data_IF_646223565770
#
_entry.id   IF_646223565770
#
_cell.length_a   1.000
_cell.length_b   1.000
_cell.length_c   1.000
_cell.angle_alpha   90.00
_cell.angle_beta   90.00
_cell.angle_gamma   90.00
#
_symmetry.space_group_name_H-M   'P 1'
#
loop_
_entity.id
_entity.type
_entity.pdbx_description
1 polymer ?
#
# COMPACT_ATOMS: atom_id res chain seq x y z
N UNK A 1 -6.96 19.62 9.95
CA UNK A 1 -6.38 18.63 10.46
C UNK A 1 -5.12 17.75 9.36
N UNK A 2 -4.31 17.67 10.12
CA UNK A 2 -3.19 17.47 9.13
C UNK A 2 -3.24 15.60 9.15
N UNK A 3 -2.98 15.17 8.23
CA UNK A 3 -2.51 13.76 8.15
C UNK A 3 -1.49 13.44 9.23
N UNK A 4 -1.36 12.49 10.11
CA UNK A 4 -0.26 11.89 10.95
C UNK A 4 0.99 11.25 9.85
N UNK A 5 0.54 11.25 8.97
CA UNK A 5 2.12 11.01 8.09
C UNK A 5 2.08 12.15 7.32
N UNK A 6 3.39 12.86 6.95
CA UNK A 6 3.77 13.60 6.15
C UNK A 6 3.75 12.97 4.45
N UNK A 7 4.17 11.83 4.19
CA UNK A 7 4.60 10.75 2.98
C UNK A 7 3.91 9.55 3.19
N UNK A 8 3.73 8.92 1.83
CA UNK A 8 2.82 7.78 1.78
C UNK A 8 1.80 7.79 0.42
N UNK A 9 0.91 6.86 0.43
CA UNK A 9 0.61 6.41 -0.76
C UNK A 9 -1.10 5.72 -0.40
N UNK A 10 -2.05 6.59 -1.04
CA UNK A 10 -3.46 7.09 -0.41
C UNK A 10 -4.36 6.09 -1.04
N UNK A 11 -4.97 5.11 0.03
CA UNK A 11 -6.01 3.75 -0.55
C UNK A 11 -7.02 4.43 -1.28
N UNK A 12 -7.40 4.67 -2.71
CA UNK A 12 -8.30 5.46 -3.32
C UNK A 12 -9.98 4.53 -4.15
N UNK A 13 -9.09 3.38 -4.16
CA UNK A 13 -10.10 2.48 -4.69
C UNK A 13 -9.41 1.12 -4.75
N UNK A 14 -10.51 0.14 -3.87
CA UNK A 14 -10.06 -1.41 -3.73
C UNK A 14 -10.61 -2.46 -4.50
N UNK A 15 -10.15 -2.96 -5.30
CA UNK A 15 -10.69 -4.39 -5.97
C UNK A 15 -11.68 -5.44 -5.19
N UNK A 16 -13.03 -5.49 -5.27
CA UNK A 16 -13.63 -6.64 -4.56
C UNK A 16 -13.29 -7.96 -4.61
N UNK A 17 -13.05 -8.83 -4.06
CA UNK A 17 -12.22 -10.30 -3.68
C UNK A 17 -10.62 -10.35 -4.04
N UNK A 18 -9.81 -8.74 -4.13
CA UNK A 18 -8.45 -8.70 -3.78
C UNK A 18 -7.84 -9.05 -2.49
N UNK A 19 -6.54 -9.70 -2.33
CA UNK A 19 -5.70 -9.56 -1.39
C UNK A 19 -6.08 -8.12 -0.19
N UNK A 20 -6.04 -7.37 -1.16
CA UNK A 20 -5.68 -6.39 -0.29
C UNK A 20 -7.63 -5.66 0.55
N UNK A 21 -8.76 -6.34 0.17
CA UNK A 21 -9.89 -6.19 0.89
C UNK A 21 -9.73 -7.59 1.93
N UNK A 22 -9.25 -8.53 1.41
CA UNK A 22 -9.43 -9.75 2.65
C UNK A 22 -8.55 -9.25 3.69
N UNK A 23 -7.13 -8.88 3.65
CA UNK A 23 -6.36 -7.73 4.48
C UNK A 23 -6.70 -6.80 5.17
N UNK A 24 -8.42 -6.54 4.91
CA UNK A 24 -9.11 -5.14 5.64
C UNK A 24 -8.79 -4.02 5.22
N UNK A 25 -8.05 -3.82 4.08
CA UNK A 25 -7.60 -2.23 3.78
C UNK A 25 -8.73 -1.79 3.34
N UNK A 26 -8.64 -0.27 3.71
CA UNK A 26 -9.99 0.69 3.29
C UNK A 26 -9.49 1.65 2.51
N UNK A 27 -10.78 2.33 2.38
CA UNK A 27 -10.58 3.59 1.67
C UNK A 27 -9.61 4.84 2.56
N UNK A 28 -9.27 5.35 2.03
CA UNK A 28 -8.74 6.64 2.93
C UNK A 28 -7.44 5.88 3.72
N UNK A 29 -7.31 4.78 3.63
CA UNK A 29 -5.75 4.14 4.17
C UNK A 29 -4.71 4.89 3.67
N UNK A 30 -3.62 4.94 4.60
CA UNK A 30 -2.49 5.76 4.06
C UNK A 30 -1.35 4.60 4.06
N UNK A 31 -0.70 4.13 3.04
CA UNK A 31 0.22 3.07 3.27
C UNK A 31 1.63 3.40 3.20
N UNK A 32 1.81 3.76 4.39
CA UNK A 32 3.46 4.11 4.69
C UNK A 32 4.81 3.45 4.87
N UNK A 33 4.52 1.81 4.22
CA UNK A 33 5.42 0.75 4.51
C UNK A 33 4.45 -0.45 3.91
N UNK A 34 5.21 -1.44 3.29
CA UNK A 34 5.10 -2.26 2.90
C UNK A 34 6.44 -3.86 3.19
N UNK A 35 6.14 -4.61 4.05
CA UNK A 35 6.72 -5.71 4.81
C UNK A 35 7.99 -4.80 5.69
N UNK A 36 8.99 -4.90 4.79
CA UNK A 36 10.43 -4.39 5.51
C UNK A 36 10.50 -2.77 4.54
N UNK A 37 10.08 -2.32 3.70
CA UNK A 37 10.13 -1.64 2.87
C UNK A 37 9.05 -0.38 3.10
N UNK A 38 9.73 0.94 3.15
CA UNK A 38 9.42 1.71 3.35
C UNK A 38 8.62 2.70 2.30
N UNK A 39 8.07 3.36 2.20
CA UNK A 39 7.02 3.85 1.15
C UNK A 39 7.22 5.23 1.12
N UNK A 40 7.34 6.32 0.60
CA UNK A 40 7.54 7.58 0.82
C UNK A 40 6.92 8.19 -0.16
N UNK A 41 7.10 7.24 -1.76
CA UNK A 41 6.54 8.17 -2.99
C UNK A 41 6.22 6.73 -3.60
N UNK A 42 5.69 7.58 -5.21
CA UNK A 42 5.23 6.36 -6.38
C UNK A 42 5.78 5.61 -7.04
N UNK A 43 7.41 5.85 -7.06
CA UNK A 43 8.65 5.61 -7.29
C UNK A 43 8.72 4.32 -6.40
N UNK A 44 8.67 4.30 -5.00
CA UNK A 44 8.94 3.26 -4.07
C UNK A 44 8.08 2.16 -4.70
N UNK A 45 6.79 2.37 -4.32
CA UNK A 45 5.59 1.50 -4.56
C UNK A 45 5.68 0.56 -5.80
N UNK A 46 5.81 1.55 -6.99
CA UNK A 46 6.36 1.03 -8.56
C UNK A 46 7.49 0.09 -8.31
N UNK A 47 8.28 0.36 -7.86
CA UNK A 47 10.18 -0.71 -7.73
C UNK A 47 9.39 -1.46 -6.99
N UNK A 48 9.48 -1.60 -5.89
CA UNK A 48 8.54 -2.82 -4.91
C UNK A 48 7.33 -3.17 -5.37
N UNK A 49 6.91 -2.93 -6.62
CA UNK A 49 5.58 -3.88 -7.17
C UNK A 49 6.18 -5.01 -8.51
N UNK A 50 7.52 -4.07 -9.08
CA UNK A 50 7.82 -4.76 -9.87
C UNK A 50 9.05 -5.97 -9.14
N UNK A 51 9.37 -5.52 -8.27
CA UNK A 51 10.33 -6.42 -7.30
C UNK A 51 9.12 -8.06 -7.02
N UNK A 52 8.18 -7.65 -6.51
CA UNK A 52 7.60 -8.83 -6.03
C UNK A 52 5.37 -8.79 -6.82
N UNK A 53 5.91 -9.57 -7.41
CA UNK A 53 4.81 -9.84 -8.38
C UNK A 53 3.39 -9.93 -7.95
N UNK A 54 2.38 -10.25 -8.74
CA UNK A 54 1.00 -10.56 -8.07
C UNK A 54 0.75 -11.90 -7.46
N UNK A 55 0.65 -11.86 -6.10
CA UNK A 55 0.42 -13.29 -5.93
C UNK A 55 1.73 -13.34 -4.52
N UNK A 56 2.42 -12.54 -4.79
CA UNK A 56 3.46 -12.44 -3.36
C UNK A 56 2.71 -11.79 -1.97
N UNK A 57 2.38 -12.42 -0.70
CA UNK A 57 1.39 -12.23 0.31
C UNK A 57 2.23 -11.15 0.87
N UNK A 58 1.87 -9.76 0.57
CA UNK A 58 2.27 -8.90 1.32
C UNK A 58 1.92 -8.06 2.51
N UNK A 59 2.60 -7.76 3.25
CA UNK A 59 2.31 -7.00 4.69
C UNK A 59 2.20 -5.53 4.42
N UNK A 60 1.29 -4.75 4.93
CA UNK A 60 1.07 -3.41 5.23
C UNK A 60 1.18 -3.13 6.69
#
# INVERSE_FOLDING_TARGET
>A
MGLPVSEGFGVTSIEPGSPAEEAGIELDDIIVQMNETVITDGQDLTEFLGEHPSGAGLRL
#
